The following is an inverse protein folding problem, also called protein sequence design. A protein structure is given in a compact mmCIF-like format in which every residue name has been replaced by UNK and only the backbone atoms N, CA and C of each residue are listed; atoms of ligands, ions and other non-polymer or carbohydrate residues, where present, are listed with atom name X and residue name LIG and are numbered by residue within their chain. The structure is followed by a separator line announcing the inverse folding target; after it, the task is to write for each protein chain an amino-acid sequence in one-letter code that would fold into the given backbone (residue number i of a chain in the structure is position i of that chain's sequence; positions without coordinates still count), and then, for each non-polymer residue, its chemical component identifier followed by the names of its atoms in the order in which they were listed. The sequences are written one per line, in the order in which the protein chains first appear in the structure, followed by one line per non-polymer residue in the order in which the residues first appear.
data_IF_061715729185
#
_entry.id   IF_061715729185
#
_cell.length_a   1.000
_cell.length_b   1.000
_cell.length_c   1.000
_cell.angle_alpha   90.00
_cell.angle_beta   90.00
_cell.angle_gamma   90.00
#
_symmetry.space_group_name_H-M   'P 1'
#
loop_
_entity.id
_entity.type
_entity.pdbx_description
1 polymer ?
#
# COMPACT_ATOMS: atom_id res chain seq x y z
N UNK A 1 -13.34 -14.79 20.90
CA UNK A 1 -13.90 -14.44 19.28
C UNK A 1 -12.33 -14.04 18.73
N UNK A 2 -11.59 -13.25 19.24
CA UNK A 2 -9.97 -13.22 18.04
C UNK A 2 -9.27 -14.18 18.05
N UNK A 3 -9.34 -14.67 19.14
CA UNK A 3 -8.39 -15.88 19.18
C UNK A 3 -8.98 -17.02 18.23
N UNK A 4 -10.42 -17.27 18.34
CA UNK A 4 -10.94 -18.44 17.71
C UNK A 4 -10.82 -18.22 15.74
N UNK A 5 -10.90 -17.02 15.86
CA UNK A 5 -11.03 -17.15 14.36
C UNK A 5 -9.35 -16.92 13.79
N UNK A 6 -8.18 -16.31 14.57
CA UNK A 6 -7.02 -16.34 14.11
C UNK A 6 -6.84 -18.36 13.81
N UNK A 7 -7.38 -18.61 14.68
CA UNK A 7 -7.24 -20.42 15.13
C UNK A 7 -7.56 -20.92 13.71
N UNK A 8 -8.80 -20.67 13.34
CA UNK A 8 -9.48 -21.32 12.56
C UNK A 8 -8.97 -20.91 11.27
N UNK A 9 -8.76 -19.27 11.35
CA UNK A 9 -7.96 -19.01 9.84
C UNK A 9 -6.45 -19.52 9.13
N UNK A 10 -5.31 -20.00 10.97
CA UNK A 10 -4.56 -20.58 10.41
C UNK A 10 -5.12 -22.31 10.02
N UNK A 11 -5.99 -23.28 10.16
CA UNK A 11 -6.29 -24.36 10.07
C UNK A 11 -6.79 -24.46 8.52
N UNK A 12 -7.64 -23.05 7.95
CA UNK A 12 -7.97 -23.33 6.29
C UNK A 12 -6.50 -23.02 5.95
N UNK A 13 -5.38 -21.81 6.24
CA UNK A 13 -4.32 -21.94 5.40
C UNK A 13 -3.46 -23.57 5.33
N UNK A 14 -3.31 -24.13 6.47
CA UNK A 14 -2.79 -25.28 6.38
C UNK A 14 -3.61 -25.96 5.14
N UNK A 15 -4.78 -26.21 5.12
CA UNK A 15 -5.75 -26.96 4.46
C UNK A 15 -5.59 -26.55 2.94
N UNK A 16 -5.66 -24.60 2.75
CA UNK A 16 -5.15 -24.69 1.44
C UNK A 16 -3.38 -25.19 0.87
N UNK A 17 -2.70 -25.19 2.04
CA UNK A 17 -1.44 -25.36 1.39
C UNK A 17 -1.24 -27.03 1.22
N UNK A 18 -2.50 -27.56 1.20
CA UNK A 18 -2.61 -29.13 1.97
C UNK A 18 -1.69 -29.69 2.66
N UNK A 19 -1.02 -29.29 4.05
CA UNK A 19 -0.57 -29.74 4.83
C UNK A 19 -1.56 -30.22 5.78
N UNK A 20 -2.83 -30.23 5.78
CA UNK A 20 -3.68 -31.00 7.11
C UNK A 20 -4.75 -31.12 5.44
N UNK A 21 -5.97 -32.85 6.06
CA UNK A 21 -7.14 -32.78 5.10
C UNK A 21 -8.53 -33.10 6.03
N UNK A 22 -9.26 -32.11 5.58
CA UNK A 22 -10.61 -31.45 6.82
C UNK A 22 -11.28 -32.76 6.32
N UNK A 23 -10.98 -34.13 6.24
CA UNK A 23 -12.22 -35.25 5.99
C UNK A 23 -13.00 -35.69 7.60
N UNK A 24 -14.19 -35.62 6.93
CA UNK A 24 -15.31 -35.44 8.24
C UNK A 24 -15.89 -34.22 8.45
N UNK A 25 -15.32 -33.10 8.12
CA UNK A 25 -15.77 -31.79 8.60
C UNK A 25 -16.63 -31.20 7.40
N UNK A 26 -17.59 -30.40 8.35
CA UNK A 26 -18.98 -30.52 7.48
C UNK A 26 -18.65 -29.19 6.32
N UNK A 27 -17.81 -28.45 6.88
CA UNK A 27 -17.51 -26.95 5.72
C UNK A 27 -16.39 -27.80 4.65
N UNK A 28 -15.67 -28.69 4.57
CA UNK A 28 -14.36 -29.21 3.58
C UNK A 28 -15.44 -28.84 2.48
N UNK A 29 -16.49 -29.13 1.69
CA UNK A 29 -16.86 -29.40 0.28
C UNK A 29 -16.60 -27.88 -0.24
N UNK A 30 -17.30 -27.09 0.78
CA UNK A 30 -17.16 -25.90 0.66
C UNK A 30 -16.01 -24.93 0.49
N UNK A 31 -14.75 -25.78 1.26
CA UNK A 31 -13.78 -25.06 1.03
C UNK A 31 -12.84 -25.65 -0.15
N UNK A 32 -13.31 -27.22 -0.74
CA UNK A 32 -13.28 -27.30 -1.68
C UNK A 32 -12.80 -26.77 -2.75
N UNK A 33 -14.58 -26.12 -3.00
CA UNK A 33 -14.65 -25.30 -3.76
C UNK A 33 -14.61 -23.91 -4.22
N UNK A 34 -14.03 -23.53 -2.57
CA UNK A 34 -13.90 -22.24 -2.91
C UNK A 34 -12.16 -22.00 -3.06
N UNK A 35 -11.39 -22.91 -2.84
CA UNK A 35 -10.06 -22.76 -3.40
C UNK A 35 -9.85 -23.22 -5.29
N UNK A 36 -10.73 -23.91 -5.56
CA UNK A 36 -10.92 -24.15 -6.59
C UNK A 36 -11.19 -22.51 -7.63
N UNK A 37 -12.61 -21.79 -7.30
CA UNK A 37 -12.83 -20.72 -7.29
C UNK A 37 -11.62 -19.84 -7.01
N UNK A 38 -10.90 -19.81 -5.91
CA UNK A 38 -10.10 -18.50 -5.55
C UNK A 38 -8.63 -18.81 -6.67
N UNK A 39 -8.44 -20.46 -7.13
CA UNK A 39 -7.17 -20.48 -8.18
C UNK A 39 -7.75 -20.10 -9.83
N UNK A 40 -9.13 -19.66 -9.74
CA UNK A 40 -9.60 -19.05 -11.25
C UNK A 40 -9.74 -18.04 -11.11
N UNK A 41 -10.05 -17.65 -10.40
CA UNK A 41 -9.91 -15.93 -10.11
C UNK A 41 -8.34 -15.16 -9.96
N UNK A 42 -7.76 -15.89 -9.45
CA UNK A 42 -6.17 -15.04 -9.46
C UNK A 42 -5.65 -16.13 -10.94
N UNK A 43 -6.41 -16.75 -11.41
CA UNK A 43 -5.73 -16.57 -13.15
C UNK A 43 -6.30 -15.19 -14.23
N UNK A 44 -7.72 -14.78 -13.80
CA UNK A 44 -7.93 -14.53 -14.48
C UNK A 44 -7.45 -12.46 -13.83
N UNK A 45 -6.60 -12.46 -12.81
CA UNK A 45 -6.37 -11.18 -12.19
C UNK A 45 -5.14 -11.33 -13.26
N UNK A 46 -3.92 -12.05 -12.82
CA UNK A 46 -2.93 -12.57 -13.91
C UNK A 46 -3.36 -11.87 -15.16
N UNK A 47 -4.44 -12.62 -15.89
CA UNK A 47 -4.72 -12.48 -17.57
C UNK A 47 -5.48 -10.87 -17.74
N UNK A 48 -5.56 -10.30 -16.52
CA UNK A 48 -6.43 -8.67 -16.56
C UNK A 48 -5.31 -7.84 -16.50
N UNK A 49 -3.96 -8.53 -15.86
CA UNK A 49 -2.84 -7.84 -15.73
C UNK A 49 -2.94 -6.54 -14.35
N UNK A 50 -4.09 -7.19 -13.58
CA UNK A 50 -4.42 -6.11 -11.94
C UNK A 50 -2.60 -6.26 -11.50
N UNK A 51 -2.39 -4.79 -11.05
CA UNK A 51 -1.03 -4.63 -10.02
C UNK A 51 -1.14 -5.66 -9.13
N UNK A 52 -0.01 -6.08 -8.44
CA UNK A 52 0.22 -7.07 -7.45
C UNK A 52 1.65 -6.63 -6.66
N UNK A 53 1.72 -5.79 -5.47
CA UNK A 53 2.97 -4.76 -4.92
C UNK A 53 3.16 -5.95 -3.69
N UNK A 54 4.33 -6.56 -3.63
CA UNK A 54 4.27 -7.05 -2.27
C UNK A 54 5.36 -5.65 -1.31
N UNK A 55 4.41 -5.33 -0.83
CA UNK A 55 5.07 -4.46 0.43
C UNK A 55 5.32 -5.08 1.73
N UNK A 56 6.46 -5.23 2.55
CA UNK A 56 6.73 -5.20 3.43
C UNK A 56 5.88 -4.64 4.55
N UNK A 57 5.08 -5.12 5.50
CA UNK A 57 4.00 -4.18 6.69
C UNK A 57 4.58 -4.87 8.26
N UNK A 58 5.11 -4.02 8.92
CA UNK A 58 5.40 -4.45 10.02
C UNK A 58 4.29 -5.34 10.98
N UNK A 59 4.41 -6.67 11.20
CA UNK A 59 3.67 -6.99 12.78
C UNK A 59 4.33 -6.59 14.12
N UNK A 60 3.48 -5.95 14.99
CA UNK A 60 4.21 -5.65 16.10
C UNK A 60 3.28 -6.01 17.28
N UNK A 61 4.01 -6.69 18.32
CA UNK A 61 3.40 -7.42 19.32
C UNK A 61 3.75 -6.46 20.09
N UNK A 62 2.67 -6.46 21.23
CA UNK A 62 2.90 -5.48 22.37
C UNK A 62 2.64 -6.13 23.66
N UNK A 63 3.47 -5.73 24.80
CA UNK A 63 2.96 -5.84 25.80
C UNK A 63 1.66 -5.54 26.37
N UNK A 64 1.24 -5.73 27.29
CA UNK A 64 0.08 -4.44 28.34
C UNK A 64 0.28 -2.91 28.60
N UNK A 65 1.49 -2.73 28.38
CA UNK A 65 2.24 -1.14 28.55
C UNK A 65 2.01 -0.50 26.85
N UNK A 66 1.65 -1.44 25.91
CA UNK A 66 1.61 -0.75 24.37
C UNK A 66 3.42 -0.76 24.13
N UNK A 67 4.45 -1.27 24.62
CA UNK A 67 5.66 -1.43 24.03
C UNK A 67 5.76 -2.80 23.32
N UNK A 68 6.68 -2.68 21.98
CA UNK A 68 6.76 -3.60 21.29
C UNK A 68 8.05 -4.24 21.44
N UNK A 69 7.29 -5.59 21.93
CA UNK A 69 8.12 -6.74 22.13
C UNK A 69 8.90 -7.58 20.95
N UNK A 70 7.85 -7.87 20.03
CA UNK A 70 8.66 -8.05 18.70
C UNK A 70 7.83 -7.64 17.57
N UNK A 71 8.93 -7.08 16.40
CA UNK A 71 8.70 -6.67 15.32
C UNK A 71 9.22 -7.87 14.27
N UNK A 72 7.72 -8.00 13.34
CA UNK A 72 7.92 -9.40 11.93
C UNK A 72 7.53 -8.60 11.10
N UNK A 73 8.01 -9.46 9.82
CA UNK A 73 6.62 -9.38 8.40
C UNK A 73 5.89 -9.63 8.69
N UNK A 74 4.77 -9.04 8.28
CA UNK A 74 3.37 -10.13 8.06
C UNK A 74 2.95 -10.33 6.71
N UNK A 75 3.64 -11.77 7.00
CA UNK A 75 2.90 -12.71 6.20
C UNK A 75 2.01 -12.39 5.32
N UNK A 76 1.57 -12.66 4.23
CA UNK A 76 0.56 -12.55 2.72
C UNK A 76 -0.07 -14.04 2.96
N UNK A 77 -0.92 -14.63 3.26
CA UNK A 77 -1.34 -16.37 3.74
C UNK A 77 -2.42 -16.56 2.41
N UNK A 78 -2.87 -17.89 2.23
CA UNK A 78 -3.85 -17.80 1.15
C UNK A 78 -5.08 -17.70 1.73
N UNK A 79 -5.14 -18.35 2.76
CA UNK A 79 -6.49 -17.59 3.23
C UNK A 79 -6.79 -16.04 3.08
N UNK A 80 -6.04 -15.33 3.47
CA UNK A 80 -6.30 -13.85 2.84
C UNK A 80 -6.33 -13.60 1.62
N UNK A 81 -5.77 -14.28 0.42
CA UNK A 81 -6.11 -14.37 -1.17
C UNK A 81 -6.99 -14.71 -1.27
N UNK A 82 -7.63 -15.62 -0.73
CA UNK A 82 -8.75 -16.18 -0.94
C UNK A 82 -10.17 -15.19 -0.78
N UNK A 83 -10.31 -14.53 0.72
CA UNK A 83 -11.20 -13.71 0.91
C UNK A 83 -11.19 -12.62 0.14
N UNK A 84 -9.82 -11.93 -0.08
CA UNK A 84 -9.39 -10.98 -0.66
C UNK A 84 -10.14 -10.82 -2.36
N UNK A 85 -10.13 -11.75 -3.17
CA UNK A 85 -10.78 -12.23 -4.43
C UNK A 85 -12.06 -12.41 -4.05
N UNK A 86 -12.43 -12.78 -3.49
CA UNK A 86 -14.19 -12.78 -3.26
C UNK A 86 -14.62 -11.58 -2.70
N UNK A 87 -14.35 -10.67 -2.09
CA UNK A 87 -14.30 -9.22 -1.71
C UNK A 87 -14.30 -8.46 -2.79
N UNK A 88 -13.38 -8.41 -3.83
CA UNK A 88 -13.24 -7.84 -5.46
C UNK A 88 -13.97 -8.60 -6.08
N UNK A 89 -14.79 -9.43 -6.62
CA UNK A 89 -15.63 -10.35 -6.86
C UNK A 89 -16.91 -9.65 -6.59
N UNK A 90 -16.99 -9.57 -5.27
CA UNK A 90 -18.44 -8.86 -5.03
C UNK A 90 -18.69 -7.10 -5.22
N UNK A 91 -17.44 -6.83 -5.16
CA UNK A 91 -17.26 -5.36 -5.21
C UNK A 91 -17.88 -4.90 -6.68
N UNK A 92 -17.28 -5.60 -7.43
CA UNK A 92 -17.51 -5.95 -9.10
C UNK A 92 -19.02 -5.44 -9.30
N UNK A 93 -19.23 -6.68 -8.59
CA UNK A 93 -20.90 -7.00 -9.11
C UNK A 93 -21.77 -5.99 -8.58
N UNK A 94 -21.55 -5.35 -7.38
CA UNK A 94 -22.31 -4.52 -6.75
C UNK A 94 -21.70 -2.99 -7.90
N UNK A 95 -20.77 -3.01 -8.12
CA UNK A 95 -20.67 -1.59 -9.39
C UNK A 95 -21.55 -2.04 -10.46
N UNK A 96 -21.13 -2.94 -11.05
CA UNK A 96 -22.42 -3.00 -12.11
C UNK A 96 -24.06 -3.12 -12.06
N UNK A 97 -24.45 -4.02 -10.84
CA UNK A 97 -25.60 -3.60 -9.95
C UNK A 97 -26.00 -2.12 -10.70
N UNK A 98 -25.06 -0.92 -9.66
CA UNK A 98 -25.21 0.15 -9.41
C UNK A 98 -25.11 0.85 -10.62
N UNK A 99 -24.28 0.46 -11.81
CA UNK A 99 -24.45 1.25 -13.02
C UNK A 99 -25.51 1.28 -14.03
N UNK A 100 -26.51 -0.14 -13.83
CA UNK A 100 -27.27 -1.12 -14.40
C UNK A 100 -28.50 -0.14 -14.01
N UNK A 101 -28.61 0.40 -12.69
CA UNK A 101 -29.54 0.93 -12.37
C UNK A 101 -29.94 2.62 -11.75
N UNK A 102 -29.01 2.51 -12.31
CA UNK A 102 -28.43 4.04 -11.37
C UNK A 102 -28.37 5.40 -12.39
N UNK A 103 -28.55 6.59 -12.25
CA UNK A 103 -27.86 6.93 -13.23
C UNK A 103 -26.34 7.91 -13.14
N UNK A 104 -26.65 7.58 -11.35
CA UNK A 104 -25.47 8.08 -10.64
C UNK A 104 -24.94 6.78 -9.81
N UNK A 105 -23.83 6.59 -9.59
CA UNK A 105 -23.29 5.31 -8.93
C UNK A 105 -21.75 6.12 -8.13
N UNK A 106 -21.95 5.06 -7.47
CA UNK A 106 -20.54 5.39 -6.23
C UNK A 106 -19.57 4.10 -6.81
N UNK A 107 -18.74 4.72 -7.36
CA UNK A 107 -17.62 4.72 -7.44
C UNK A 107 -16.17 4.70 -6.77
N UNK A 108 -15.38 3.37 -6.46
CA UNK A 108 -13.65 3.57 -6.25
C UNK A 108 -12.79 4.13 -7.27
N UNK A 109 -12.48 4.70 -7.78
CA UNK A 109 -11.69 5.21 -8.82
C UNK A 109 -10.07 5.44 -8.52
N UNK A 110 -9.61 4.88 -9.46
CA UNK A 110 -8.03 4.91 -9.36
C UNK A 110 -7.70 5.34 -10.71
N UNK A 111 -6.88 6.88 -11.07
CA UNK A 111 -6.84 7.23 -12.20
C UNK A 111 -5.31 6.84 -12.74
N UNK A 112 -4.76 7.08 -13.94
CA UNK A 112 -3.59 6.90 -14.08
C UNK A 112 -2.76 7.86 -13.51
N UNK A 113 -1.41 7.28 -13.59
CA UNK A 113 -0.54 8.40 -12.81
C UNK A 113 0.41 9.06 -13.75
N UNK A 114 0.29 10.91 -13.23
CA UNK A 114 0.48 12.14 -13.74
C UNK A 114 2.03 12.00 -14.52
N UNK A 115 2.17 12.26 -15.57
CA UNK A 115 3.60 12.36 -16.56
C UNK A 115 4.67 12.84 -16.32
N UNK A 116 4.62 13.45 -15.01
CA UNK A 116 5.74 13.88 -14.36
C UNK A 116 5.93 13.20 -13.67
N UNK A 117 5.41 12.45 -12.69
CA UNK A 117 5.64 11.49 -11.89
C UNK A 117 6.29 10.09 -12.37
N UNK A 118 6.01 9.94 -13.72
CA UNK A 118 6.39 8.64 -14.71
C UNK A 118 7.93 9.57 -14.87
N UNK A 119 7.92 10.56 -15.80
CA UNK A 119 9.29 10.96 -15.69
C UNK A 119 10.47 10.82 -14.94
N UNK A 120 9.87 11.32 -13.75
CA UNK A 120 10.55 11.19 -12.22
C UNK A 120 11.12 9.87 -11.95
N UNK A 121 9.97 8.75 -11.56
CA UNK A 121 10.42 7.16 -11.97
C UNK A 121 11.47 6.83 -12.97
N UNK A 122 11.44 6.85 -14.61
CA UNK A 122 12.24 6.44 -15.30
C UNK A 122 13.54 6.89 -14.96
N UNK A 123 13.72 8.00 -14.31
CA UNK A 123 14.66 8.80 -13.69
C UNK A 123 15.69 8.20 -13.03
N UNK A 124 14.96 7.79 -11.62
CA UNK A 124 15.22 6.97 -10.97
C UNK A 124 15.96 5.38 -11.42
N UNK A 125 15.26 5.16 -12.18
CA UNK A 125 14.91 3.21 -12.34
C UNK A 125 16.53 3.28 -13.46
N UNK A 126 16.76 4.27 -14.29
CA UNK A 126 17.88 4.72 -15.41
C UNK A 126 18.98 4.55 -14.39
N UNK A 127 19.21 5.10 -13.45
CA UNK A 127 20.28 5.62 -12.15
C UNK A 127 20.96 4.62 -11.79
N UNK A 128 19.39 2.93 -11.70
CA UNK A 128 19.92 1.97 -10.76
C UNK A 128 20.21 1.30 -12.48
N UNK A 129 20.42 1.43 -13.41
CA UNK A 129 20.65 0.71 -14.59
C UNK A 129 19.66 -0.11 -15.02
N UNK A 130 18.29 -0.05 -14.99
CA UNK A 130 16.88 -0.41 -15.09
C UNK A 130 16.41 0.24 -16.66
N UNK A 131 16.49 -0.68 -17.60
CA UNK A 131 15.86 -0.14 -18.57
C UNK A 131 14.57 -0.25 -18.41
N UNK A 132 13.25 0.85 -18.08
CA UNK A 132 12.25 0.49 -18.67
C UNK A 132 12.13 1.23 -19.59
N UNK A 133 11.29 0.74 -20.74
CA UNK A 133 10.83 1.51 -22.00
C UNK A 133 9.49 1.62 -22.29
N UNK A 134 8.83 0.93 -21.25
CA UNK A 134 7.27 1.19 -21.33
C UNK A 134 6.74 2.57 -21.23
N UNK A 135 5.05 2.22 -21.98
CA UNK A 135 4.22 3.75 -21.32
C UNK A 135 3.70 3.02 -20.05
N UNK A 136 3.31 4.28 -18.92
CA UNK A 136 2.70 3.46 -18.14
C UNK A 136 1.37 3.31 -18.02
N UNK A 137 0.46 3.86 -19.71
CA UNK A 137 -0.83 3.80 -20.13
C UNK A 137 -1.13 2.16 -20.50
N UNK A 138 0.64 1.66 -20.90
CA UNK A 138 0.43 0.20 -20.33
C UNK A 138 0.46 -0.81 -19.61
N UNK A 139 -0.70 -0.66 -18.97
CA UNK A 139 -0.39 -1.66 -17.20
C UNK A 139 0.19 -3.12 -17.63
N UNK A 140 0.29 -3.40 -18.67
CA UNK A 140 0.53 -4.79 -19.28
C UNK A 140 1.95 -4.88 -19.25
N UNK A 141 2.84 -4.04 -19.40
CA UNK A 141 4.19 -3.46 -19.68
C UNK A 141 4.63 -3.38 -18.56
N UNK A 142 3.56 -2.58 -16.99
CA UNK A 142 4.10 -1.96 -15.79
C UNK A 142 4.15 -2.97 -15.49
N UNK A 143 2.50 -4.36 -15.12
CA UNK A 143 3.19 -5.52 -14.30
C UNK A 143 4.44 -6.50 -14.66
N UNK A 144 4.65 -6.67 -15.84
CA UNK A 144 5.92 -7.36 -16.48
C UNK A 144 6.99 -6.63 -16.02
N UNK A 145 7.00 -5.51 -15.54
CA UNK A 145 8.03 -4.80 -15.11
C UNK A 145 8.46 -4.80 -13.50
N UNK A 146 7.23 -4.67 -12.97
CA UNK A 146 7.11 -5.17 -11.30
C UNK A 146 7.50 -6.33 -11.31
N UNK A 147 6.81 -7.67 -11.74
CA UNK A 147 7.38 -8.94 -11.72
C UNK A 147 8.97 -9.19 -12.17
N UNK A 148 9.29 -8.44 -12.83
CA UNK A 148 11.08 -8.46 -12.73
C UNK A 148 11.69 -8.09 -11.75
N UNK A 149 11.02 -6.82 -11.07
CA UNK A 149 11.63 -6.53 -9.92
C UNK A 149 11.68 -7.42 -8.68
N UNK A 150 10.72 -8.03 -8.58
CA UNK A 150 10.39 -9.30 -7.20
C UNK A 150 11.82 -9.90 -7.27
N UNK A 151 12.31 -10.21 -8.64
CA UNK A 151 13.57 -10.88 -8.81
C UNK A 151 15.06 -10.20 -7.76
N UNK A 152 14.64 -8.66 -7.71
CA UNK A 152 16.04 -8.08 -7.26
C UNK A 152 16.11 -8.19 -5.54
N UNK A 153 17.48 -8.04 -5.37
CA UNK A 153 17.18 -8.15 -3.62
C UNK A 153 16.91 -6.49 -3.01
N UNK A 154 17.08 -5.80 -3.69
CA UNK A 154 16.38 -4.41 -3.36
C UNK A 154 14.85 -3.79 -4.23
N UNK A 155 14.07 -4.76 -4.16
CA UNK A 155 12.77 -5.08 -4.57
C UNK A 155 11.51 -4.10 -4.01
N UNK A 156 12.14 -4.32 -2.62
CA UNK A 156 11.09 -3.53 -1.52
C UNK A 156 10.98 -1.87 -1.95
N UNK A 157 12.28 -1.58 -2.20
CA UNK A 157 13.13 -0.26 -2.63
C UNK A 157 11.81 0.08 -3.94
N UNK A 158 12.35 -0.73 -4.53
CA UNK A 158 11.54 -0.32 -5.97
C UNK A 158 10.22 -0.17 -5.96
N UNK A 159 9.34 -1.23 -5.24
CA UNK A 159 7.68 -1.17 -5.30
C UNK A 159 7.57 0.11 -4.59
N UNK A 160 8.32 0.47 -3.81
CA UNK A 160 7.97 1.70 -2.97
C UNK A 160 8.18 2.81 -3.80
N UNK A 161 9.21 3.15 -4.94
CA UNK A 161 9.36 4.13 -5.57
C UNK A 161 8.33 3.82 -6.69
N UNK A 162 7.69 2.88 -7.19
CA UNK A 162 6.47 2.60 -8.15
C UNK A 162 5.71 3.10 -7.46
N UNK A 163 5.29 2.41 -6.28
CA UNK A 163 3.76 3.02 -5.94
C UNK A 163 3.79 4.44 -5.36
N UNK A 164 4.54 5.07 -4.70
CA UNK A 164 4.71 6.45 -4.81
C UNK A 164 4.63 7.58 -6.14
N UNK A 165 4.85 6.75 -7.75
CA UNK A 165 4.39 7.73 -8.51
C UNK A 165 3.14 7.39 -8.72
N UNK A 166 2.26 6.33 -8.21
CA UNK A 166 0.69 5.97 -8.51
C UNK A 166 -0.14 7.23 -8.00
N UNK A 167 -1.10 7.09 -8.50
CA UNK A 167 -2.17 8.15 -8.03
C UNK A 167 -3.26 7.44 -6.46
N UNK A 168 -3.89 8.25 -6.01
CA UNK A 168 -4.21 7.96 -4.93
C UNK A 168 -6.11 7.41 -5.47
N UNK A 169 -6.35 6.63 -4.88
CA UNK A 169 -7.40 5.87 -5.60
C UNK A 169 -8.72 7.03 -4.43
N UNK A 170 -9.96 7.13 -4.90
CA UNK A 170 -10.86 8.04 -4.28
C UNK A 170 -11.99 7.71 -4.22
N UNK A 171 -13.28 7.99 -3.87
CA UNK A 171 -14.98 7.74 -4.51
C UNK A 171 -14.96 8.84 -5.21
N UNK A 172 -16.09 8.55 -6.50
CA UNK A 172 -16.34 9.44 -7.57
C UNK A 172 -17.89 8.57 -7.71
N UNK A 173 -18.11 9.95 -8.35
CA UNK A 173 -19.81 9.34 -9.26
C UNK A 173 -19.72 9.04 -10.40
N UNK A 174 -18.09 9.76 -11.01
CA UNK A 174 -17.48 9.47 -12.51
C UNK A 174 -17.32 7.90 -12.59
N UNK A 175 -17.68 7.13 -13.32
CA UNK A 175 -16.88 5.76 -13.82
C UNK A 175 -15.66 5.85 -14.70
N UNK A 176 -14.36 6.35 -14.02
CA UNK A 176 -13.28 6.10 -14.55
C UNK A 176 -12.18 5.20 -14.54
N UNK A 177 -12.98 4.27 -14.19
CA UNK A 177 -11.99 2.64 -13.66
C UNK A 177 -11.70 3.09 -12.84
N UNK A 178 -10.64 1.85 -12.44
CA UNK A 178 -10.09 1.03 -11.23
C UNK A 178 -7.87 1.14 -12.00
N UNK A 179 -7.52 1.96 -12.46
CA UNK A 179 -6.04 1.40 -12.87
C UNK A 179 -5.60 0.65 -12.40
N UNK A 180 -5.18 0.18 -11.02
CA UNK A 180 -4.20 -0.16 -9.92
C UNK A 180 -5.02 -1.87 -10.21
N UNK A 181 -5.92 -1.96 -10.42
CA UNK A 181 -6.98 -3.16 -10.48
C UNK A 181 -7.23 -3.76 -11.55
N UNK A 182 -7.26 -2.91 -12.56
CA UNK A 182 -8.05 -2.87 -14.16
C UNK A 182 -8.82 -3.35 -14.21
N UNK A 183 -10.01 -2.99 -13.51
CA UNK A 183 -11.55 -3.07 -13.44
C UNK A 183 -11.84 -1.64 -14.40
N UNK A 184 -12.36 -1.37 -15.03
CA UNK A 184 -13.51 -1.03 -15.68
C UNK A 184 -14.48 -0.01 -14.83
N UNK A 185 -15.28 -0.56 -14.01
CA UNK A 185 -15.96 -0.61 -12.88
C UNK A 185 -15.54 -1.10 -11.65
N UNK A 186 -15.39 -0.33 -10.47
CA UNK A 186 -15.16 -0.67 -9.18
C UNK A 186 -15.75 0.05 -8.39
N UNK A 187 -16.78 -0.35 -7.50
CA UNK A 187 -16.95 0.33 -5.98
C UNK A 187 -16.48 -0.62 -4.96
N UNK A 188 -16.97 0.06 -3.51
CA UNK A 188 -16.67 -1.21 -1.93
C UNK A 188 -18.08 -1.15 -2.03
N UNK A 189 -18.03 -2.05 -1.26
CA UNK A 189 -19.46 -3.04 -0.82
C UNK A 189 -19.31 -3.92 0.47
N UNK A 190 -18.11 -4.44 0.20
CA UNK A 190 -18.00 -5.71 1.30
C UNK A 190 -17.51 -5.52 2.92
N UNK A 191 -17.40 -3.89 3.33
CA UNK A 191 -17.00 -3.38 4.34
C UNK A 191 -18.19 -1.91 5.41
N UNK A 192 -19.41 -2.75 5.21
CA UNK A 192 -20.10 -1.48 5.50
C UNK A 192 -20.29 -0.99 6.93
N UNK A 193 -19.42 -1.35 7.41
CA UNK A 193 -19.38 -1.38 8.98
C UNK A 193 -18.42 -0.17 9.32
N UNK A 194 -17.16 -0.48 8.59
CA UNK A 194 -16.23 0.83 8.64
C UNK A 194 -15.78 1.99 7.58
N UNK A 195 -16.74 1.09 6.61
CA UNK A 195 -16.68 2.30 5.00
C UNK A 195 -18.27 2.80 4.88
N UNK A 196 -18.31 4.10 4.94
CA UNK A 196 -19.97 4.80 5.16
C UNK A 196 -20.13 4.79 3.11
N UNK A 197 -19.21 4.84 2.04
CA UNK A 197 -19.53 4.80 1.13
C UNK A 197 -19.97 3.32 0.91
N UNK A 198 -19.62 1.98 1.74
CA UNK A 198 -20.07 1.06 1.46
C UNK A 198 -21.39 0.70 1.73
N UNK A 199 -21.72 1.33 3.21
CA UNK A 199 -22.87 1.41 3.42
C UNK A 199 -24.02 2.31 2.65
N UNK A 200 -23.68 3.19 1.86
CA UNK A 200 -24.82 3.66 1.01
C UNK A 200 -24.76 3.06 -0.47
N UNK A 201 -23.83 2.11 -1.02
CA UNK A 201 -23.94 1.58 -1.98
C UNK A 201 -25.02 0.03 -1.39
N UNK A 202 -24.80 -0.48 -0.35
CA UNK A 202 -26.09 -1.33 0.06
C UNK A 202 -27.03 -1.01 0.74
N UNK A 203 -27.59 0.60 0.88
CA UNK A 203 -28.70 1.14 1.05
C UNK A 203 -29.19 1.38 -0.47
N UNK A 204 -28.49 1.67 -1.87
CA UNK A 204 -28.98 1.73 -2.90
C UNK A 204 -29.58 0.81 -3.43
N UNK A 205 -28.75 -0.64 -2.92
CA UNK A 205 -29.36 -1.98 -3.68
C UNK A 205 -30.75 -1.98 -3.04
N UNK A 206 -30.51 -2.09 -1.81
CA UNK A 206 -31.82 -2.79 -0.87
C UNK A 206 -33.12 -1.88 -1.30
N UNK A 207 -32.87 -0.22 -1.72
CA UNK A 207 -34.11 0.51 -1.91
C UNK A 207 -34.08 -0.13 -3.58
N UNK A 208 -33.68 -0.48 -4.69
CA UNK A 208 -33.52 -0.66 -5.86
C UNK A 208 -34.53 -2.38 -6.08
N UNK A 209 -34.05 -3.25 -4.96
CA UNK A 209 -35.04 -4.36 -4.83
C UNK A 209 -36.52 -4.54 -4.82
N UNK A 210 -36.20 -3.54 -3.14
CA UNK A 210 -37.65 -3.08 -3.07
C UNK A 210 -38.36 -2.44 -3.43
N UNK A 211 -38.01 -1.59 -4.60
CA UNK A 211 -38.60 -0.80 -5.78
C UNK A 211 -38.92 0.50 -4.81
N UNK A 212 -38.24 1.03 -4.13
CA UNK A 212 -37.83 2.37 -3.51
C UNK A 212 -36.85 3.37 -3.95
N UNK A 213 -37.19 4.31 -3.96
CA UNK A 213 -36.23 5.67 -4.71
C UNK A 213 -35.40 5.93 -3.70
N UNK A 214 -35.03 6.03 -3.69
CA UNK A 214 -33.28 6.29 -2.96
C UNK A 214 -32.40 7.02 -3.53
N UNK A 215 -32.68 8.40 -3.56
CA UNK A 215 -31.73 9.44 -3.55
C UNK A 215 -30.76 10.23 -2.80
N UNK A 216 -29.75 10.55 -3.11
CA UNK A 216 -28.73 11.37 -1.95
C UNK A 216 -28.40 12.91 -2.60
N UNK A 217 -29.03 13.55 -1.86
CA UNK A 217 -28.46 15.15 -2.35
C UNK A 217 -26.78 15.35 -2.24
N UNK A 218 -26.32 15.93 -3.12
CA UNK A 218 -24.87 16.52 -3.03
C UNK A 218 -24.29 15.20 -2.62
N UNK A 219 -24.26 13.96 -3.76
CA UNK A 219 -23.67 13.00 -3.60
C UNK A 219 -22.10 12.84 -4.24
N UNK A 220 -21.85 14.26 -5.04
CA UNK A 220 -20.48 14.48 -5.30
C UNK A 220 -19.75 14.88 -3.79
N UNK A 221 -20.02 15.88 -3.22
CA UNK A 221 -19.68 16.74 -2.51
C UNK A 221 -19.61 15.07 -0.85
N UNK A 222 -20.41 14.64 -1.28
CA UNK A 222 -20.34 13.72 0.30
C UNK A 222 -19.01 12.80 -0.02
N UNK A 223 -18.65 12.12 -1.33
CA UNK A 223 -17.46 11.49 -1.88
C UNK A 223 -16.37 12.16 -1.44
N UNK A 224 -16.46 12.98 -1.53
CA UNK A 224 -15.30 13.79 -1.54
C UNK A 224 -14.84 13.85 -0.17
N UNK A 225 -15.54 14.56 0.73
CA UNK A 225 -15.39 14.39 2.17
C UNK A 225 -15.39 12.67 2.60
N UNK A 226 -15.82 11.81 2.21
CA UNK A 226 -15.42 10.50 2.51
C UNK A 226 -14.11 10.06 2.07
N UNK A 227 -13.69 10.82 1.17
CA UNK A 227 -12.26 10.50 0.60
C UNK A 227 -11.19 11.22 1.57
N UNK A 228 -11.44 11.98 2.22
CA UNK A 228 -10.91 13.27 2.95
C UNK A 228 -10.81 12.55 4.07
N UNK A 229 -11.62 12.10 4.97
CA UNK A 229 -11.95 11.78 6.07
C UNK A 229 -11.03 9.94 6.11
N UNK A 230 -11.00 9.41 4.95
CA UNK A 230 -9.85 7.95 4.64
C UNK A 230 -8.60 8.72 4.89
N UNK A 231 -8.40 9.32 3.88
CA UNK A 231 -6.56 10.42 3.96
C UNK A 231 -6.64 10.60 5.51
N UNK A 232 -7.27 11.30 6.20
CA UNK A 232 -7.11 11.66 7.62
C UNK A 232 -7.07 10.52 8.57
N UNK A 233 -7.77 9.37 8.95
CA UNK A 233 -7.44 8.51 9.43
C UNK A 233 -6.43 7.33 8.91
N UNK A 234 -6.20 7.44 8.28
CA UNK A 234 -4.80 6.66 7.14
C UNK A 234 -3.96 7.21 8.24
N UNK A 235 -3.62 8.45 7.57
CA UNK A 235 -2.48 9.38 8.46
C UNK A 235 -2.42 9.15 9.65
N UNK A 236 -3.28 9.39 10.43
CA UNK A 236 -3.49 9.34 11.98
C UNK A 236 -3.16 7.52 12.27
N UNK A 237 -3.49 6.44 11.52
CA UNK A 237 -3.11 5.25 11.72
C UNK A 237 -1.55 5.33 11.74
N UNK A 238 -0.89 5.98 10.87
CA UNK A 238 0.38 5.31 10.29
C UNK A 238 1.58 6.69 11.42
N UNK A 239 0.62 7.59 11.95
CA UNK A 239 1.15 8.66 13.13
C UNK A 239 1.30 7.43 14.19
N UNK A 240 0.52 6.94 14.23
CA UNK A 240 0.53 6.02 16.08
C UNK A 240 1.36 4.68 15.72
N UNK A 241 1.34 4.50 14.95
CA UNK A 241 2.46 3.14 13.98
C UNK A 241 3.71 3.75 13.80
N UNK A 242 3.95 5.07 13.34
CA UNK A 242 5.36 5.64 13.42
C UNK A 242 5.63 5.87 15.18
N UNK A 243 4.94 6.47 15.49
CA UNK A 243 5.33 7.05 16.84
C UNK A 243 5.58 5.42 18.11
N UNK A 244 5.26 4.30 17.63
CA UNK A 244 5.51 3.05 18.19
C UNK A 244 6.77 2.45 18.35
N UNK A 245 6.82 2.59 16.40
CA UNK A 245 9.15 2.64 15.88
C UNK A 245 9.31 3.36 16.31
N UNK A 246 9.25 4.48 16.53
CA UNK A 246 10.14 5.64 16.87
C UNK A 246 10.75 4.75 18.36
N UNK A 247 9.76 4.52 19.31
CA UNK A 247 9.92 3.96 20.64
C UNK A 247 10.87 3.03 20.53
N UNK A 248 10.95 2.16 19.75
CA UNK A 248 11.17 0.55 19.69
C UNK A 248 12.55 1.11 18.89
N UNK A 249 12.97 1.91 18.03
CA UNK A 249 14.14 2.53 17.60
C UNK A 249 15.00 3.25 18.74
N UNK A 250 14.10 3.33 19.82
CA UNK A 250 15.36 3.97 20.77
C UNK A 250 15.99 3.22 21.15
N UNK A 251 15.76 1.93 21.39
CA UNK A 251 16.73 0.78 21.84
C UNK A 251 17.94 0.96 21.11
N UNK A 252 18.29 1.25 19.87
CA UNK A 252 19.29 1.19 18.93
C UNK A 252 19.95 2.40 18.74
N UNK A 253 19.96 3.25 19.68
CA UNK A 253 20.68 4.61 19.65
C UNK A 253 22.03 3.99 19.55
N UNK A 254 22.75 5.21 18.36
CA UNK A 254 24.47 4.44 18.06
C UNK A 254 24.50 4.04 17.20
N UNK A 255 23.63 2.75 16.89
CA UNK A 255 23.72 1.74 16.13
C UNK A 255 23.41 1.81 14.66
N UNK A 256 24.08 1.16 13.93
CA UNK A 256 24.45 1.86 12.14
C UNK A 256 23.37 0.67 11.16
N UNK A 257 22.37 1.13 10.53
CA UNK A 257 21.86 0.44 9.75
C UNK A 257 22.21 1.28 7.92
N UNK A 258 21.87 -0.36 7.49
CA UNK A 258 21.39 -0.07 6.07
C UNK A 258 19.71 0.60 5.89
N UNK A 259 20.32 1.88 5.18
CA UNK A 259 18.44 2.16 4.71
C UNK A 259 18.51 2.52 3.25
N UNK A 260 17.63 3.47 3.24
CA UNK A 260 17.20 4.09 1.64
C UNK A 260 16.67 5.20 1.15
N UNK A 261 16.86 5.80 0.83
CA UNK A 261 16.77 7.71 0.90
C UNK A 261 14.91 7.42 0.32
N UNK A 262 13.86 7.75 0.67
CA UNK A 262 12.40 7.96 0.90
C UNK A 262 12.11 9.17 0.57
N UNK A 263 12.78 9.94 0.63
CA UNK A 263 12.44 11.55 0.83
C UNK A 263 13.45 12.89 0.65
N UNK A 264 13.64 13.47 -0.34
CA UNK A 264 15.00 14.80 0.07
C UNK A 264 14.10 15.76 -0.53
N UNK A 265 14.70 16.49 0.66
CA UNK A 265 14.55 17.62 1.05
C UNK A 265 15.60 19.06 0.54
N UNK A 266 15.29 20.13 1.04
CA UNK A 266 16.42 21.28 1.06
C UNK A 266 17.44 21.32 2.37
N UNK A 267 16.58 20.96 3.42
CA UNK A 267 17.19 20.15 4.70
C UNK A 267 17.61 19.10 4.89
N UNK A 268 17.70 18.15 4.36
CA UNK A 268 18.40 16.89 4.46
C UNK A 268 17.29 15.61 3.56
N UNK A 269 17.59 14.33 4.25
CA UNK A 269 17.24 13.33 3.27
C UNK A 269 16.77 12.40 4.08
N UNK A 270 15.04 11.56 4.28
CA UNK A 270 14.66 10.87 4.65
C UNK A 270 15.11 9.52 4.68
N UNK A 271 15.14 9.25 5.20
CA UNK A 271 16.02 7.40 5.21
C UNK A 271 15.43 6.45 5.88
N UNK A 272 14.24 5.53 5.26
CA UNK A 272 13.63 4.26 5.93
C UNK A 272 14.98 3.01 6.09
N UNK A 273 14.74 2.85 7.24
CA UNK A 273 15.47 1.57 7.74
C UNK A 273 15.07 0.47 7.90
N UNK A 274 14.65 -0.73 6.60
CA UNK A 274 13.73 -1.75 6.81
C UNK A 274 13.81 -2.83 7.59
N UNK A 275 15.18 -2.71 8.70
CA UNK A 275 15.05 -3.68 9.88
C UNK A 275 14.13 -3.35 11.35
N UNK A 276 14.21 -2.00 11.12
CA UNK A 276 13.10 -1.34 11.84
C UNK A 276 12.00 -0.90 11.62
N UNK A 277 11.58 -1.02 10.05
CA UNK A 277 9.81 -0.40 9.91
C UNK A 277 9.74 0.91 9.95
N UNK A 278 10.90 2.00 10.03
CA UNK A 278 10.82 2.84 10.09
C UNK A 278 11.81 4.19 9.78
N UNK A 279 11.50 5.07 9.05
CA UNK A 279 12.26 6.54 8.64
C UNK A 279 13.01 7.29 9.83
N UNK A 280 13.97 8.23 9.10
CA UNK A 280 14.64 8.82 10.23
C UNK A 280 15.15 10.15 9.67
N UNK A 281 15.51 11.10 9.90
CA UNK A 281 16.10 12.43 8.88
C UNK A 281 17.70 12.52 9.09
N UNK A 282 17.94 12.47 7.77
CA UNK A 282 19.39 13.12 7.71
C UNK A 282 19.72 14.01 7.18
N UNK A 283 19.60 14.94 8.29
CA UNK A 283 19.99 16.55 8.35
C UNK A 283 21.27 16.90 7.42
N UNK A 284 21.01 17.88 6.65
CA UNK A 284 22.00 17.91 5.92
C UNK A 284 23.22 18.77 6.67
N UNK A 285 23.43 18.97 7.82
CA UNK A 285 24.71 19.33 8.27
C UNK A 285 25.39 17.98 8.44
N UNK A 286 24.56 16.86 8.40
CA UNK A 286 25.39 15.33 9.14
C UNK A 286 25.23 14.86 7.93
N UNK A 287 25.55 15.74 6.81
CA UNK A 287 26.34 15.08 5.44
C UNK A 287 27.31 15.12 5.30
N UNK A 288 28.03 14.51 4.57
CA UNK A 288 29.61 14.99 4.20
C UNK A 288 29.76 16.31 3.68
N UNK A 289 30.85 17.42 4.46
CA UNK A 289 30.97 18.54 4.16
C UNK A 289 30.94 19.02 2.83
N UNK A 290 30.00 19.56 2.45
CA UNK A 290 29.90 20.33 1.28
C UNK A 290 28.75 21.30 1.48
N UNK A 291 28.52 21.82 -0.20
CA UNK A 291 27.58 22.89 -0.33
C UNK A 291 26.54 21.95 -1.06
N UNK A 292 25.52 21.30 -0.69
CA UNK A 292 24.36 21.25 -1.25
C UNK A 292 24.01 22.06 -2.07
N UNK A 293 22.81 21.80 -2.99
CA UNK A 293 21.98 22.35 -3.84
C UNK A 293 20.70 21.51 -4.19
N UNK A 294 19.69 22.15 -3.37
CA UNK A 294 18.14 20.83 -3.62
C UNK A 294 17.52 21.66 -4.88
N UNK A 295 17.60 20.29 -5.91
CA UNK A 295 16.82 20.48 -6.90
C UNK A 295 14.72 19.90 -6.69
N UNK A 296 13.68 20.92 -6.55
CA UNK A 296 12.87 20.60 -6.01
C UNK A 296 11.99 19.49 -7.11
N UNK A 297 12.28 19.89 -8.47
CA UNK A 297 11.39 19.13 -9.50
C UNK A 297 12.12 18.04 -9.47
N UNK A 298 13.10 17.04 -9.48
CA UNK A 298 13.79 16.26 -9.63
C UNK A 298 13.98 15.22 -8.10
N UNK A 299 13.76 16.54 -6.79
CA UNK A 299 13.65 15.75 -5.68
C UNK A 299 15.55 14.86 -5.35
N UNK A 300 16.53 16.03 -5.81
CA UNK A 300 18.07 15.58 -5.47
C UNK A 300 18.26 16.77 -5.00
N UNK A 301 19.35 16.11 -4.20
CA UNK A 301 20.40 16.52 -3.46
C UNK A 301 21.64 16.79 -3.64
N UNK A 302 22.37 18.09 -4.73
CA UNK A 302 23.69 17.77 -5.27
C UNK A 302 24.80 18.72 -4.74
N UNK A 303 25.64 18.10 -4.41
CA UNK A 303 27.06 18.84 -3.45
C UNK A 303 27.72 19.12 -5.08
N UNK A 304 28.51 20.09 -4.56
CA UNK A 304 29.08 21.38 -5.59
C UNK A 304 30.68 20.67 -5.31
N UNK A 305 31.10 20.67 -4.14
CA UNK A 305 33.05 20.26 -4.15
C UNK A 305 33.47 18.60 -4.51
N UNK A 306 32.54 17.80 -4.35
CA UNK A 306 32.66 16.15 -4.31
C UNK A 306 31.52 15.67 -4.82
N UNK A 307 31.09 16.13 -5.50
CA UNK A 307 29.78 15.40 -6.50
C UNK A 307 28.80 14.47 -5.59
N UNK A 308 29.50 14.73 -4.52
CA UNK A 308 28.24 13.54 -4.09
C UNK A 308 26.43 14.10 -4.23
N UNK A 309 25.73 13.07 -4.71
CA UNK A 309 24.61 12.87 -5.01
C UNK A 309 23.52 12.36 -4.12
N UNK A 310 22.82 12.97 -3.50
CA UNK A 310 21.38 11.84 -2.80
C UNK A 310 20.15 12.10 -3.82
N UNK A 311 19.55 10.89 -4.05
CA UNK A 311 18.27 10.40 -4.36
C UNK A 311 17.21 10.03 -4.14
N UNK A 312 15.98 9.88 -4.38
CA UNK A 312 15.25 8.70 -4.17
C UNK A 312 15.33 7.31 -4.62
N UNK A 313 15.40 7.07 -3.11
CA UNK A 313 15.72 5.24 -3.06
C UNK A 313 17.10 4.63 -3.53
N UNK A 314 18.49 5.64 -3.39
CA UNK A 314 20.08 5.78 -3.11
C UNK A 314 19.96 4.90 -1.80
N UNK A 315 20.38 4.00 -1.62
CA UNK A 315 21.07 3.10 -1.11
C UNK A 315 21.95 4.00 -0.05
N UNK A 316 22.13 3.62 1.60
CA UNK A 316 23.30 5.10 2.31
C UNK A 316 23.14 3.99 3.92
N UNK A 317 23.91 4.15 4.23
CA UNK A 317 24.40 3.44 5.84
C UNK A 317 24.35 4.72 6.64
N UNK A 318 23.47 5.04 7.59
CA UNK A 318 22.95 5.73 8.71
C UNK A 318 23.17 4.85 10.01
N UNK A 319 23.29 6.06 10.70
CA UNK A 319 23.46 5.63 12.84
C UNK A 319 22.47 6.32 13.05
N UNK A 320 21.42 6.00 14.24
CA UNK A 320 20.51 6.70 15.14
C UNK A 320 21.07 7.45 16.47
N UNK A 321 21.23 8.65 16.20
CA UNK A 321 21.86 9.91 16.53
C UNK A 321 20.70 9.63 17.62
N UNK A 322 19.60 10.47 17.49
CA UNK A 322 18.75 10.83 18.73
C UNK A 322 16.83 10.51 18.10
N UNK A 323 16.24 10.09 19.36
CA UNK A 323 14.73 9.85 18.95
C UNK A 323 14.33 10.57 19.76
N UNK A 324 13.09 11.02 19.32
CA UNK A 324 12.17 12.14 19.72
C UNK A 324 10.65 11.35 20.03
N UNK A 325 10.41 10.26 21.14
CA UNK A 325 9.26 9.48 20.76
C UNK A 325 7.73 9.88 20.40
N UNK A 326 7.86 11.10 21.18
CA UNK A 326 6.27 12.26 21.59
C UNK A 326 6.25 12.22 19.71
N UNK A 327 7.09 12.71 19.38
CA UNK A 327 6.75 13.49 17.67
C UNK A 327 7.17 12.30 16.86
N UNK A 328 7.53 11.23 17.15
CA UNK A 328 7.86 10.10 16.34
C UNK A 328 8.68 10.40 15.63
N UNK A 329 9.84 11.26 15.65
CA UNK A 329 10.87 11.41 14.85
C UNK A 329 12.52 10.95 15.47
N UNK A 330 13.01 10.50 14.45
CA UNK A 330 14.18 9.82 14.42
C UNK A 330 14.84 10.87 13.81
N UNK A 331 16.29 10.89 14.51
CA UNK A 331 17.64 12.12 14.18
C UNK A 331 18.48 10.84 13.37
N UNK A 332 19.03 11.56 12.71
CA UNK A 332 20.34 10.06 11.77
C UNK A 332 21.58 10.99 11.64
N UNK A 333 22.86 10.50 11.68
CA UNK A 333 24.08 10.91 11.38
C UNK A 333 24.57 9.40 9.85
N UNK A 334 25.22 10.68 9.20
CA UNK A 334 26.31 9.71 8.17
C UNK A 334 27.27 9.21 8.65
N UNK A 335 27.67 7.42 8.18
CA UNK A 335 28.36 6.83 8.22
C UNK A 335 29.04 6.71 7.05
#
# INVERSE_FOLDING_TARGET
QRQMCIRDSNKVEDFLENKINLNGEKYKESLDSAKILMSKLLERRAERGALDFELDEPYMRCDREGKIQELKNRTRLMSHKLIEEFMLSANICAADFLNKNYSQGIYRVHDYPENYKIDRLSQILKRRNINWEGSIEDVDNLNIFIKNLSKRSDKSILNAVVLQSMQRAEYSTKEIGHFGLKYKKYTHFTSPIRRYPDLIVHRMIIAKLNKLNYEIEDLDDLLVHCSERERSSEFASKQVQQNMLCSYAANFRGQIFDGFITGVKDFGVFVDMPKLYTSGLLHITELPKDNYKYNARDKILSGKRRANTFCLGDMISVGIDNVMELEGKISLFYV
#
